data_IF_651763555570
#
_entry.id   IF_651763555570
#
_cell.length_a   1.000
_cell.length_b   1.000
_cell.length_c   1.000
_cell.angle_alpha   90.00
_cell.angle_beta   90.00
_cell.angle_gamma   90.00
#
_symmetry.space_group_name_H-M   'P 1'
#
loop_
_entity.id
_entity.type
_entity.pdbx_description
1 polymer ?
#
# COMPACT_ATOMS: atom_id res chain seq x y z
N UNK A 1 -2.95 -35.83 9.90
CA UNK A 1 -2.75 -34.38 9.50
C UNK A 1 -4.19 -34.65 8.26
N UNK A 2 -3.55 -35.16 7.65
CA UNK A 2 -4.98 -35.04 5.96
C UNK A 2 -6.04 -34.35 6.85
N UNK A 3 -6.60 -34.67 8.02
CA UNK A 3 -8.16 -34.44 8.24
C UNK A 3 -7.45 -33.07 8.65
N UNK A 4 -6.56 -33.11 9.26
CA UNK A 4 -6.39 -31.47 10.07
C UNK A 4 -6.07 -30.13 9.13
N UNK A 5 -5.99 -30.71 7.17
CA UNK A 5 -5.91 -29.85 6.79
C UNK A 5 -7.31 -29.24 5.75
N UNK A 6 -8.15 -30.22 6.12
CA UNK A 6 -9.77 -29.92 5.65
C UNK A 6 -10.42 -29.00 6.69
N UNK A 7 -9.49 -28.94 8.08
CA UNK A 7 -10.06 -27.90 8.97
C UNK A 7 -9.60 -27.04 9.47
N UNK A 8 -10.49 -25.60 9.35
CA UNK A 8 -9.87 -24.57 9.84
C UNK A 8 -10.43 -23.93 11.30
N UNK A 9 -8.98 -23.10 12.41
CA UNK A 9 -9.56 -23.12 13.54
C UNK A 9 -10.87 -22.53 14.27
N UNK A 10 -11.31 -21.14 13.29
CA UNK A 10 -12.26 -20.66 13.44
C UNK A 10 -13.24 -20.55 12.28
N UNK A 11 -14.42 -20.66 12.81
CA UNK A 11 -15.66 -21.01 11.46
C UNK A 11 -15.48 -19.58 11.23
N UNK A 12 -16.18 -19.68 9.76
CA UNK A 12 -15.91 -18.29 8.79
C UNK A 12 -17.72 -19.08 8.06
N UNK A 13 -18.10 -18.26 7.69
CA UNK A 13 -19.46 -18.14 6.97
C UNK A 13 -19.08 -17.89 5.83
N UNK A 14 -20.06 -18.18 4.49
CA UNK A 14 -19.45 -18.26 3.24
C UNK A 14 -19.38 -16.78 2.70
N UNK A 15 -19.72 -15.81 3.30
CA UNK A 15 -19.72 -14.43 3.33
C UNK A 15 -18.37 -13.92 3.73
N UNK A 16 -17.58 -14.40 4.54
CA UNK A 16 -16.21 -14.13 5.18
C UNK A 16 -15.01 -14.74 4.52
N UNK A 17 -15.61 -16.09 4.07
CA UNK A 17 -14.94 -16.96 3.29
C UNK A 17 -14.44 -16.15 1.71
N UNK A 18 -15.28 -16.16 1.14
CA UNK A 18 -15.20 -15.32 -0.15
C UNK A 18 -14.32 -14.49 -0.99
N UNK A 19 -14.13 -13.60 0.64
CA UNK A 19 -12.88 -12.58 1.11
C UNK A 19 -11.66 -12.95 0.95
N UNK A 20 -11.00 -14.20 1.56
CA UNK A 20 -9.78 -15.03 1.34
C UNK A 20 -9.52 -15.18 0.05
N UNK A 21 -8.12 -15.31 -0.10
CA UNK A 21 -7.51 -15.51 -0.85
C UNK A 21 -6.61 -17.30 -1.10
N UNK A 22 -6.32 -16.78 0.70
CA UNK A 22 -5.72 -17.75 1.74
C UNK A 22 -6.23 -18.33 2.79
N UNK A 23 -6.12 -19.44 3.21
CA UNK A 23 -6.80 -20.03 4.34
C UNK A 23 -5.65 -20.23 4.73
N UNK A 24 -5.16 -20.50 6.34
CA UNK A 24 -4.37 -20.71 6.83
C UNK A 24 -4.86 -22.11 7.77
N UNK A 25 -5.05 -23.44 7.53
CA UNK A 25 -5.48 -24.21 8.18
C UNK A 25 -4.97 -25.06 9.26
N UNK A 26 -5.73 -25.80 9.83
CA UNK A 26 -5.18 -26.00 11.77
C UNK A 26 -4.12 -26.76 11.44
N UNK A 27 -3.23 -27.59 10.38
CA UNK A 27 -1.64 -27.97 10.01
C UNK A 27 -1.05 -26.72 9.90
N UNK A 28 -1.07 -25.96 10.30
CA UNK A 28 -0.57 -24.02 10.11
C UNK A 28 -0.06 -23.98 8.32
N UNK A 29 -0.38 -25.19 7.88
CA UNK A 29 -0.14 -24.82 6.03
C UNK A 29 -1.14 -23.99 5.53
N UNK A 30 -0.58 -23.78 4.29
CA UNK A 30 -1.50 -22.02 3.69
C UNK A 30 -2.08 -23.08 2.33
N UNK A 31 -3.61 -22.69 2.18
CA UNK A 31 -4.30 -23.13 1.37
C UNK A 31 -4.89 -22.17 0.63
N UNK A 32 -5.12 -22.28 -0.77
CA UNK A 32 -5.16 -21.20 -1.81
C UNK A 32 -6.97 -21.50 -1.68
N UNK A 33 -7.68 -20.45 -2.07
CA UNK A 33 -9.04 -20.39 -2.33
C UNK A 33 -9.33 -19.16 -3.43
N UNK A 34 -10.24 -19.74 -4.36
CA UNK A 34 -11.43 -18.73 -4.65
C UNK A 34 -12.55 -19.31 -4.70
N UNK A 35 -13.01 -18.76 -4.02
CA UNK A 35 -14.84 -18.88 -3.57
C UNK A 35 -15.32 -18.48 -4.55
N UNK A 36 -15.36 -17.92 -5.31
CA UNK A 36 -16.06 -16.81 -6.58
C UNK A 36 -16.13 -18.12 -7.50
N UNK A 37 -15.11 -18.44 -7.59
CA UNK A 37 -14.95 -19.46 -8.85
C UNK A 37 -15.55 -20.99 -8.64
N UNK A 38 -15.55 -21.16 -7.04
CA UNK A 38 -16.35 -22.25 -6.77
C UNK A 38 -14.86 -23.58 -6.47
N UNK A 39 -13.47 -22.72 -6.44
CA UNK A 39 -12.46 -23.39 -6.01
C UNK A 39 -11.70 -23.63 -4.77
N UNK A 40 -11.02 -24.53 -4.00
CA UNK A 40 -10.14 -24.86 -3.17
C UNK A 40 -9.17 -25.77 -3.03
N UNK A 41 -7.93 -25.01 -3.42
CA UNK A 41 -6.39 -25.61 -3.35
C UNK A 41 -6.76 -26.28 -4.66
N UNK A 42 -6.71 -27.74 -4.73
CA UNK A 42 -6.99 -28.60 -6.37
C UNK A 42 -8.36 -29.24 -6.43
N UNK A 43 -9.40 -28.99 -5.38
CA UNK A 43 -10.37 -29.30 -5.49
C UNK A 43 -11.67 -28.42 -5.88
N UNK A 44 -13.02 -28.27 -5.97
CA UNK A 44 -14.03 -27.48 -6.16
C UNK A 44 -14.78 -27.80 -4.97
N UNK A 45 -15.86 -26.87 -4.82
CA UNK A 45 -16.97 -26.72 -4.00
C UNK A 45 -17.96 -27.30 -4.50
N UNK A 46 -18.77 -28.36 -3.52
CA UNK A 46 -20.06 -29.14 -4.35
C UNK A 46 -20.95 -28.92 -3.12
N UNK A 47 -22.57 -28.46 -3.94
CA UNK A 47 -23.85 -28.84 -3.12
C UNK A 47 -23.83 -27.28 -1.78
N UNK A 48 -24.76 -27.56 -1.16
CA UNK A 48 -25.49 -26.32 0.02
C UNK A 48 -23.86 -26.35 1.35
N UNK A 49 -23.89 -25.07 1.35
CA UNK A 49 -22.85 -25.25 3.06
C UNK A 49 -23.86 -25.43 4.13
N UNK A 50 -23.64 -26.35 4.52
CA UNK A 50 -24.14 -26.98 6.03
C UNK A 50 -24.01 -26.45 7.42
N UNK A 51 -24.85 -25.13 7.55
CA UNK A 51 -24.73 -25.04 9.05
C UNK A 51 -24.78 -26.36 10.27
N UNK A 52 -23.72 -25.98 11.32
CA UNK A 52 -23.94 -26.88 12.36
C UNK A 52 -23.81 -25.95 13.69
N UNK A 53 -23.66 -26.56 15.28
CA UNK A 53 -23.85 -25.73 16.18
C UNK A 53 -22.19 -25.41 16.57
N UNK A 54 -21.23 -25.75 15.72
CA UNK A 54 -20.05 -25.44 16.47
C UNK A 54 -19.09 -25.21 15.05
N UNK A 55 -19.88 -24.81 13.67
CA UNK A 55 -19.03 -24.83 12.85
C UNK A 55 -19.98 -24.50 11.40
N UNK A 56 -19.06 -24.57 10.40
CA UNK A 56 -19.78 -24.75 8.92
C UNK A 56 -18.98 -25.99 8.28
N UNK A 57 -20.06 -26.33 7.75
CA UNK A 57 -19.29 -27.74 6.70
C UNK A 57 -19.54 -27.36 5.08
N UNK A 58 -18.07 -27.11 4.25
CA UNK A 58 -17.99 -27.18 3.04
C UNK A 58 -17.90 -28.45 2.49
N UNK A 59 -18.94 -28.55 1.51
CA UNK A 59 -18.49 -30.05 1.06
C UNK A 59 -17.76 -29.74 -0.34
N UNK A 60 -16.81 -30.72 -0.43
CA UNK A 60 -16.00 -30.29 -1.92
C UNK A 60 -15.55 -31.74 -2.46
N UNK A 61 -15.57 -31.74 -3.99
CA UNK A 61 -14.94 -32.67 -4.95
C UNK A 61 -14.07 -33.99 -4.45
N UNK A 62 -12.75 -33.66 -3.79
CA UNK A 62 -11.58 -34.03 -3.92
C UNK A 62 -11.09 -33.76 -2.66
N UNK A 63 -10.03 -34.87 -1.91
CA UNK A 63 -9.42 -34.98 -0.47
C UNK A 63 -8.80 -34.00 -0.71
N UNK A 64 -8.60 -32.67 -0.51
CA UNK A 64 -7.17 -31.96 0.04
C UNK A 64 -5.77 -32.43 0.42
N UNK A 65 -4.68 -32.42 -0.43
CA UNK A 65 -3.75 -33.12 0.40
C UNK A 65 -2.45 -31.88 0.98
N UNK A 66 -1.68 -31.54 1.90
CA UNK A 66 -1.27 -31.10 2.70
C UNK A 66 0.07 -31.19 1.60
N UNK A 67 0.79 -29.63 1.11
CA UNK A 67 2.27 -30.00 0.46
C UNK A 67 3.23 -29.78 1.60
N UNK A 68 4.14 -30.95 1.52
CA UNK A 68 5.34 -31.42 2.29
C UNK A 68 6.67 -30.96 1.60
N UNK A 69 6.43 -29.99 0.60
CA UNK A 69 7.56 -29.63 -0.43
C UNK A 69 7.68 -27.76 0.21
N UNK A 70 8.88 -27.65 0.16
CA UNK A 70 9.86 -26.29 0.38
C UNK A 70 9.48 -25.52 -0.54
N UNK A 71 9.77 -23.85 -0.38
CA UNK A 71 9.45 -23.19 -1.45
C UNK A 71 10.82 -23.87 -2.71
N UNK A 72 11.97 -24.37 -2.23
CA UNK A 72 12.47 -24.79 -3.38
C UNK A 72 12.77 -26.04 -4.29
N UNK A 73 12.22 -27.07 -3.34
CA UNK A 73 11.39 -28.10 -3.78
C UNK A 73 10.24 -28.11 -4.69
N UNK A 74 9.40 -27.42 -4.69
CA UNK A 74 8.15 -26.40 -5.20
C UNK A 74 8.56 -26.40 -6.51
N UNK A 75 9.45 -24.91 -6.83
CA UNK A 75 10.14 -24.53 -8.02
C UNK A 75 10.95 -25.51 -8.83
N UNK A 76 11.54 -26.86 -7.81
CA UNK A 76 11.92 -27.67 -8.82
C UNK A 76 11.55 -28.40 -9.32
N UNK A 77 9.81 -29.21 -8.95
CA UNK A 77 9.08 -29.67 -9.43
C UNK A 77 8.12 -29.00 -10.64
N UNK A 78 8.00 -27.60 -10.60
CA UNK A 78 6.93 -27.13 -11.25
C UNK A 78 7.43 -27.47 -12.71
N UNK A 79 8.90 -26.68 -13.05
CA UNK A 79 9.68 -27.13 -14.45
C UNK A 79 9.47 -25.54 -15.07
N UNK A 80 8.90 -24.87 -15.04
CA UNK A 80 8.92 -23.68 -15.40
C UNK A 80 9.91 -22.51 -14.68
N UNK A 81 10.68 -22.97 -13.82
CA UNK A 81 11.42 -22.19 -12.80
C UNK A 81 13.10 -22.66 -13.09
N UNK A 82 13.52 -23.54 -14.35
CA UNK A 82 14.69 -24.07 -13.87
C UNK A 82 16.33 -22.65 -14.04
N UNK A 83 15.83 -22.17 -14.57
CA UNK A 83 16.48 -21.21 -14.61
C UNK A 83 16.60 -20.35 -13.02
N UNK A 84 15.65 -20.03 -12.41
CA UNK A 84 15.64 -19.69 -11.62
C UNK A 84 16.46 -20.49 -10.31
N UNK A 85 16.26 -21.99 -9.86
CA UNK A 85 16.46 -22.89 -9.47
C UNK A 85 17.84 -23.46 -9.52
N UNK A 86 18.24 -22.81 -11.02
CA UNK A 86 19.68 -23.13 -11.69
C UNK A 86 20.57 -21.91 -10.10
N UNK A 87 20.36 -20.49 -10.58
CA UNK A 87 20.67 -19.38 -10.27
C UNK A 87 20.50 -19.54 -8.23
N UNK A 88 19.40 -19.98 -7.53
CA UNK A 88 19.33 -19.69 -6.11
C UNK A 88 20.77 -21.08 -6.09
N UNK A 89 20.78 -22.17 -6.40
CA UNK A 89 21.66 -23.19 -5.92
C UNK A 89 22.97 -22.25 -6.14
N UNK A 90 23.20 -21.82 -7.67
CA UNK A 90 24.85 -21.33 -7.72
C UNK A 90 24.91 -19.78 -6.55
N UNK A 91 23.92 -19.09 -6.18
CA UNK A 91 24.15 -18.01 -5.54
C UNK A 91 24.34 -18.42 -3.92
N UNK A 92 23.97 -20.07 -3.43
CA UNK A 92 24.54 -20.53 -2.21
C UNK A 92 23.09 -20.18 -1.17
N UNK A 93 22.13 -19.93 -1.61
CA UNK A 93 21.06 -18.87 -1.45
C UNK A 93 20.23 -20.33 -0.84
N UNK A 94 20.07 -21.52 -1.35
CA UNK A 94 18.82 -22.54 -1.11
C UNK A 94 18.65 -22.83 0.35
N UNK A 95 19.69 -22.67 1.71
CA UNK A 95 19.27 -22.44 2.59
C UNK A 95 18.29 -21.24 2.90
N UNK A 96 17.96 -20.26 2.47
CA UNK A 96 17.09 -19.37 3.00
C UNK A 96 15.63 -19.58 2.30
N UNK A 97 15.44 -20.93 1.22
CA UNK A 97 14.18 -21.14 0.52
C UNK A 97 14.40 -22.38 1.14
N UNK A 98 14.66 -23.07 2.06
CA UNK A 98 14.61 -24.69 2.30
C UNK A 98 14.03 -24.25 4.42
N UNK A 99 14.39 -22.97 4.77
CA UNK A 99 14.37 -22.63 5.88
C UNK A 99 12.50 -23.27 6.71
N UNK A 100 12.69 -24.05 6.95
CA UNK A 100 10.93 -24.43 7.77
C UNK A 100 10.65 -23.62 8.90
N UNK A 101 11.43 -23.28 9.65
CA UNK A 101 11.07 -22.60 10.82
C UNK A 101 10.61 -20.82 10.81
N UNK A 102 10.85 -20.47 9.47
CA UNK A 102 10.51 -19.24 9.00
C UNK A 102 9.48 -18.99 7.49
N UNK A 103 8.33 -17.93 7.48
CA UNK A 103 7.61 -17.78 6.46
C UNK A 103 7.82 -17.55 5.72
N UNK A 104 8.11 -17.42 4.02
CA UNK A 104 8.36 -16.31 3.24
C UNK A 104 7.23 -16.40 1.85
N UNK A 105 7.75 -15.14 1.19
CA UNK A 105 6.90 -14.75 0.05
C UNK A 105 7.64 -14.79 -0.75
N UNK A 106 7.98 -15.51 -2.31
CA UNK A 106 9.00 -15.55 -3.35
C UNK A 106 8.19 -15.40 -4.38
N UNK A 107 8.43 -14.22 -5.02
CA UNK A 107 8.14 -14.02 -6.22
C UNK A 107 8.91 -14.45 -7.38
N UNK A 108 8.88 -15.92 -7.69
CA UNK A 108 9.25 -16.23 -8.79
C UNK A 108 9.45 -16.36 -10.21
N UNK A 109 10.44 -15.76 -10.74
CA UNK A 109 10.44 -15.43 -12.40
C UNK A 109 10.35 -16.74 -13.17
N UNK A 110 9.55 -16.52 -14.16
CA UNK A 110 9.64 -18.23 -14.93
C UNK A 110 11.00 -18.16 -15.60
N UNK A 111 11.10 -19.19 -16.68
CA UNK A 111 12.66 -19.04 -17.56
C UNK A 111 12.46 -18.33 -18.65
N UNK A 112 10.84 -17.84 -19.04
CA UNK A 112 10.63 -16.32 -19.74
C UNK A 112 10.81 -15.20 -19.66
N UNK A 113 10.88 -15.09 -18.62
CA UNK A 113 11.25 -13.91 -17.56
C UNK A 113 12.52 -13.79 -17.66
N UNK A 114 13.73 -14.77 -17.10
CA UNK A 114 15.22 -14.89 -17.41
C UNK A 114 15.66 -14.26 -19.17
N UNK A 115 14.69 -14.60 -19.37
CA UNK A 115 14.99 -14.90 -21.27
C UNK A 115 14.62 -13.24 -22.45
N UNK A 116 13.83 -12.51 -21.11
CA UNK A 116 13.91 -11.34 -21.55
C UNK A 116 14.70 -9.75 -20.81
N UNK A 117 15.51 -10.47 -20.25
CA UNK A 117 17.26 -9.93 -19.92
C UNK A 117 18.04 -10.21 -21.37
N UNK A 118 18.54 -8.99 -21.40
CA UNK A 118 19.61 -9.08 -22.56
C UNK A 118 20.66 -10.16 -22.27
N UNK A 119 20.47 -10.82 -23.61
CA UNK A 119 21.63 -12.15 -23.63
C UNK A 119 23.17 -12.33 -22.46
N UNK A 120 23.44 -11.23 -22.85
CA UNK A 120 24.94 -10.53 -22.50
C UNK A 120 24.84 -10.69 -20.65
N UNK A 121 24.07 -10.40 -20.13
CA UNK A 121 23.44 -9.62 -18.78
C UNK A 121 23.16 -11.40 -18.37
N UNK A 122 22.25 -11.85 -18.81
CA UNK A 122 22.20 -13.12 -18.35
C UNK A 122 23.19 -14.16 -17.90
N UNK A 123 23.84 -14.22 -19.31
CA UNK A 123 25.10 -15.52 -19.34
C UNK A 123 26.41 -14.55 -17.83
N UNK A 124 26.14 -12.84 -18.03
CA UNK A 124 27.64 -12.54 -16.95
C UNK A 124 26.68 -12.85 -15.45
N UNK A 125 25.47 -13.36 -15.22
CA UNK A 125 25.28 -13.42 -13.50
C UNK A 125 25.55 -15.11 -13.25
N UNK A 126 25.86 -16.00 -14.09
CA UNK A 126 26.32 -17.06 -14.00
C UNK A 126 28.33 -17.36 -13.52
N UNK A 127 28.93 -16.16 -14.31
CA UNK A 127 30.03 -16.15 -14.00
C UNK A 127 30.63 -15.88 -12.05
N UNK A 128 31.38 -16.72 -11.72
CA UNK A 128 32.05 -16.56 -10.34
C UNK A 128 32.49 -15.29 -10.01
N UNK A 129 32.71 -13.88 -11.24
CA UNK A 129 32.89 -12.89 -10.18
C UNK A 129 31.39 -11.95 -10.21
N UNK A 130 30.42 -12.40 -10.57
CA UNK A 130 29.62 -11.86 -10.30
C UNK A 130 28.56 -12.56 -9.20
N UNK A 131 28.90 -13.80 -8.68
CA UNK A 131 28.25 -14.63 -7.06
C UNK A 131 27.65 -13.71 -6.47
N UNK A 132 28.25 -12.36 -5.73
CA UNK A 132 27.47 -11.30 -4.78
C UNK A 132 26.23 -10.79 -5.43
N UNK A 133 26.57 -10.27 -6.66
CA UNK A 133 25.52 -9.80 -7.86
C UNK A 133 24.23 -10.88 -7.66
N UNK A 134 24.61 -11.90 -8.09
CA UNK A 134 23.08 -13.23 -7.91
C UNK A 134 22.77 -13.13 -7.11
N UNK A 135 23.23 -13.46 -5.88
CA UNK A 135 23.10 -13.60 -4.15
C UNK A 135 22.30 -12.22 -3.95
N UNK A 136 22.14 -11.64 -4.35
CA UNK A 136 21.42 -9.94 -4.07
C UNK A 136 20.46 -10.21 -4.79
N UNK A 137 20.43 -9.82 -6.02
CA UNK A 137 18.88 -10.57 -7.49
C UNK A 137 18.28 -11.72 -6.50
N UNK A 138 18.56 -12.63 -6.30
CA UNK A 138 18.10 -13.83 -5.70
C UNK A 138 17.12 -13.36 -4.24
N UNK A 139 18.17 -12.87 -3.35
CA UNK A 139 17.68 -12.46 -1.65
C UNK A 139 16.20 -11.46 -2.44
N UNK A 140 16.11 -10.45 -2.95
CA UNK A 140 15.56 -9.71 -3.98
C UNK A 140 13.99 -10.16 -4.43
N UNK A 141 14.26 -11.46 -4.89
CA UNK A 141 12.51 -12.38 -5.15
C UNK A 141 12.03 -12.69 -3.79
N UNK A 142 12.68 -12.84 -2.58
CA UNK A 142 12.04 -13.28 -1.29
C UNK A 142 12.00 -12.21 -0.08
N UNK A 143 11.17 -12.39 0.15
CA UNK A 143 10.35 -11.73 1.52
C UNK A 143 10.31 -12.50 3.00
N UNK A 144 10.86 -12.24 4.31
CA UNK A 144 10.64 -13.09 5.49
C UNK A 144 9.73 -12.74 5.77
N UNK A 145 8.41 -13.04 5.58
CA UNK A 145 7.10 -13.15 5.46
C UNK A 145 6.20 -13.81 4.46
N UNK A 146 4.88 -14.03 4.71
CA UNK A 146 3.55 -14.22 4.16
C UNK A 146 3.08 -12.81 3.62
N UNK A 147 2.94 -12.65 2.75
CA UNK A 147 2.50 -11.31 1.73
C UNK A 147 1.41 -12.33 0.56
N UNK A 148 -0.21 -12.59 0.90
CA UNK A 148 -1.07 -13.24 0.10
C UNK A 148 -1.38 -12.06 -1.03
N UNK A 149 -1.83 -12.48 -1.84
CA UNK A 149 -2.03 -11.65 -3.15
C UNK A 149 -3.62 -10.76 -2.52
N UNK A 150 -4.62 -11.69 -2.17
CA UNK A 150 -6.00 -11.24 -1.53
C UNK A 150 -5.75 -11.20 0.00
N UNK A 151 -6.65 -11.20 0.50
CA UNK A 151 -7.00 -11.12 2.02
C UNK A 151 -6.84 -12.58 2.02
N UNK A 152 -5.85 -12.46 3.35
CA UNK A 152 -5.39 -14.46 4.00
C UNK A 152 -6.14 -13.82 5.35
N UNK A 153 -6.71 -15.35 6.05
CA UNK A 153 -6.70 -15.33 7.15
C UNK A 153 -5.66 -15.57 8.05
N UNK A 154 -6.22 -16.02 9.94
CA UNK A 154 -5.16 -15.78 10.49
C UNK A 154 -4.12 -14.48 10.83
N UNK A 155 -4.67 -13.54 10.42
CA UNK A 155 -3.69 -11.86 10.60
C UNK A 155 -2.53 -11.78 9.57
N UNK A 156 -2.72 -12.82 8.91
CA UNK A 156 -1.43 -12.56 7.66
C UNK A 156 -1.83 -11.42 6.67
N UNK A 157 -0.32 -10.46 6.03
CA UNK A 157 -0.53 -9.19 5.73
C UNK A 157 -0.50 -9.98 3.98
N UNK A 158 -1.42 -8.80 3.71
CA UNK A 158 -2.03 -8.58 2.08
C UNK A 158 -1.35 -8.26 1.20
N UNK A 159 -0.71 -7.95 0.22
CA UNK A 159 -0.38 -7.71 -0.90
C UNK A 159 -1.35 -6.17 -1.36
N UNK A 160 -0.93 -4.84 -1.06
CA UNK A 160 -1.52 -3.58 -1.93
C UNK A 160 -3.01 -3.41 -0.44
N UNK A 161 -2.65 -3.64 0.40
CA UNK A 161 -3.38 -2.90 2.29
C UNK A 161 -2.48 -1.90 2.31
N UNK A 162 -3.02 -0.45 2.65
CA UNK A 162 -2.12 0.44 3.26
C UNK A 162 -1.56 0.16 4.23
N UNK A 163 -0.13 0.52 4.18
CA UNK A 163 1.22 0.43 5.37
C UNK A 163 1.22 -0.70 5.12
N UNK A 164 1.12 -1.33 4.37
CA UNK A 164 1.44 -3.44 4.16
C UNK A 164 2.76 -3.20 2.87
N UNK A 165 4.08 -2.66 3.66
CA UNK A 165 5.14 -2.58 2.40
C UNK A 165 5.57 -3.78 2.82
N UNK A 166 5.95 -4.93 1.51
CA UNK A 166 7.29 -5.92 1.62
C UNK A 166 8.41 -5.48 1.19
N UNK A 167 9.30 -6.06 2.10
CA UNK A 167 11.04 -5.57 2.01
C UNK A 167 11.25 -6.90 1.40
N UNK A 168 11.94 -7.36 0.85
CA UNK A 168 13.26 -8.53 0.18
C UNK A 168 13.87 -8.94 1.44
N UNK A 169 14.79 -10.03 1.26
CA UNK A 169 15.52 -10.50 1.80
C UNK A 169 17.10 -9.50 1.80
N UNK A 170 16.98 -8.55 0.42
CA UNK A 170 18.40 -8.15 0.11
C UNK A 170 18.21 -6.73 1.25
N UNK A 171 17.21 -6.40 1.82
CA UNK A 171 16.73 -4.75 2.91
C UNK A 171 15.95 -4.25 1.79
N UNK A 172 15.97 -4.10 0.56
CA UNK A 172 15.49 -3.27 -0.23
C UNK A 172 13.39 -3.40 0.00
N UNK A 173 12.73 -2.12 -0.54
CA UNK A 173 11.53 -2.30 -0.19
C UNK A 173 10.91 -2.89 -1.80
N UNK A 174 10.09 -3.76 -1.65
CA UNK A 174 9.38 -4.34 -2.90
C UNK A 174 7.97 -3.27 -3.41
N UNK A 175 7.95 -2.63 -4.76
CA UNK A 175 6.71 -1.83 -4.65
C UNK A 175 5.44 -2.66 -5.75
N UNK A 176 4.38 -2.96 -5.04
CA UNK A 176 3.41 -3.64 -5.43
C UNK A 176 2.27 -2.90 -5.77
N UNK A 177 2.11 -2.66 -7.54
CA UNK A 177 0.60 -1.85 -7.60
C UNK A 177 -0.22 -2.90 -8.28
N UNK A 178 -1.80 -2.14 -8.00
CA UNK A 178 -2.64 -2.70 -8.95
C UNK A 178 -3.10 -2.06 -10.02
N UNK A 179 -3.51 -2.54 -11.49
CA UNK A 179 -3.68 -1.75 -12.35
C UNK A 179 -4.74 -2.35 -12.45
N UNK A 180 -5.82 -2.69 -12.27
CA UNK A 180 -7.24 -2.91 -12.67
C UNK A 180 -7.53 -4.40 -12.92
N UNK A 181 -6.55 -4.85 -13.70
CA UNK A 181 -6.55 -5.93 -14.01
C UNK A 181 -5.67 -7.08 -14.01
N UNK A 182 -4.53 -6.38 -12.95
CA UNK A 182 -3.68 -7.16 -12.89
C UNK A 182 -2.83 -6.67 -11.82
N UNK A 183 -1.29 -7.44 -11.06
CA UNK A 183 -0.49 -6.46 -10.42
C UNK A 183 0.80 -6.70 -10.62
N UNK A 184 1.16 -5.75 -10.20
CA UNK A 184 2.88 -5.76 -10.32
C UNK A 184 3.95 -5.50 -9.26
N UNK A 185 4.56 -6.36 -9.05
CA UNK A 185 5.86 -6.34 -8.03
C UNK A 185 6.92 -5.81 -8.97
N UNK A 186 7.66 -4.48 -8.22
CA UNK A 186 8.52 -3.74 -9.15
C UNK A 186 8.26 -3.37 -11.07
N UNK A 187 6.73 -3.22 -11.11
CA UNK A 187 6.82 -3.11 -12.98
C UNK A 187 6.88 -4.83 -13.09
N UNK A 188 7.25 -5.50 -12.44
CA UNK A 188 7.28 -7.23 -13.14
C UNK A 188 5.79 -7.80 -12.64
N UNK A 189 4.88 -7.67 -13.62
CA UNK A 189 3.68 -8.45 -13.98
C UNK A 189 3.36 -9.82 -12.81
N UNK A 190 2.71 -9.82 -12.02
CA UNK A 190 2.15 -10.95 -11.09
C UNK A 190 0.97 -12.04 -12.10
N UNK A 191 1.42 -13.43 -12.52
CA UNK A 191 1.18 -13.59 -13.56
C UNK A 191 0.00 -15.13 -12.67
N UNK A 192 0.81 -15.00 -11.99
CA UNK A 192 -0.02 -16.46 -10.64
C UNK A 192 0.30 -16.13 -9.33
N UNK A 193 -0.75 -16.00 -8.44
CA UNK A 193 -0.53 -16.20 -7.15
C UNK A 193 -0.54 -17.08 -5.93
N UNK A 194 -0.34 -16.66 -5.10
CA UNK A 194 -0.73 -17.58 -3.79
C UNK A 194 -0.07 -19.05 -3.81
N UNK A 195 0.52 -19.58 -4.61
CA UNK A 195 0.60 -21.02 -4.82
C UNK A 195 1.19 -21.51 -3.31
N UNK A 196 0.64 -22.23 -2.43
CA UNK A 196 1.52 -22.41 -1.27
C UNK A 196 2.58 -23.60 -1.19
N UNK A 197 3.54 -23.05 -0.40
CA UNK A 197 4.07 -24.34 -0.29
C UNK A 197 4.32 -24.66 1.53
N UNK A 198 5.59 -25.46 1.62
CA UNK A 198 5.26 -26.43 3.27
C UNK A 198 6.24 -24.84 4.36
N UNK A 199 6.77 -23.85 3.95
CA UNK A 199 7.41 -22.63 4.39
C UNK A 199 7.27 -21.59 3.75
N UNK A 200 5.82 -21.04 2.93
CA UNK A 200 5.45 -19.74 2.30
C UNK A 200 4.50 -19.91 1.54
N UNK A 201 4.81 -19.01 -0.04
CA UNK A 201 3.80 -18.67 -1.02
C UNK A 201 4.62 -18.14 -2.07
N UNK A 202 3.73 -18.81 -3.32
CA UNK A 202 4.78 -18.57 -4.44
C UNK A 202 3.68 -17.24 -5.25
N UNK A 203 4.25 -16.47 -5.33
CA UNK A 203 4.26 -15.30 -6.60
C UNK A 203 4.78 -15.60 -8.16
N UNK A 204 4.09 -15.88 -9.18
CA UNK A 204 4.89 -16.11 -10.31
C UNK A 204 5.05 -14.88 -10.95
N UNK A 205 5.95 -14.63 -11.91
CA UNK A 205 6.06 -12.65 -11.97
C UNK A 205 6.87 -13.29 -13.68
N UNK A 206 6.76 -11.92 -14.23
CA UNK A 206 7.21 -12.32 -16.16
C UNK A 206 8.32 -11.30 -16.16
N UNK A 207 8.78 -10.92 -14.85
CA UNK A 207 10.34 -10.49 -15.12
C UNK A 207 10.99 -10.50 -13.97
N UNK A 208 12.39 -10.51 -14.46
CA UNK A 208 13.28 -10.40 -12.76
C UNK A 208 13.47 -8.96 -12.70
N UNK A 209 13.19 -8.88 -11.04
CA UNK A 209 13.40 -8.15 -10.44
C UNK A 209 14.52 -7.74 -10.12
N UNK A 210 15.44 -6.43 -10.00
CA UNK A 210 16.34 -6.15 -9.72
C UNK A 210 16.77 -5.06 -8.77
N UNK A 211 17.86 -5.21 -7.91
CA UNK A 211 17.68 -3.95 -7.21
C UNK A 211 18.28 -2.85 -7.41
N UNK A 212 17.92 -1.78 -6.74
CA UNK A 212 17.70 -0.37 -6.69
C UNK A 212 19.62 -0.34 -6.69
N UNK A 213 20.75 -0.14 -7.76
CA UNK A 213 21.49 0.74 -7.48
C UNK A 213 22.14 1.88 -7.24
N UNK A 214 20.88 2.07 -7.88
CA UNK A 214 21.30 4.35 -8.05
C UNK A 214 20.61 4.59 -6.75
N UNK A 215 21.22 6.07 -6.50
CA UNK A 215 20.94 6.86 -5.44
C UNK A 215 19.15 7.37 -5.84
N UNK A 216 19.12 8.28 -5.53
CA UNK A 216 17.43 9.17 -5.32
C UNK A 216 17.88 10.15 -6.34
N UNK A 217 18.67 10.86 -6.11
CA UNK A 217 19.58 12.12 -6.68
C UNK A 217 19.85 11.41 -8.18
N UNK A 218 20.98 10.10 -8.50
CA UNK A 218 21.02 9.42 -9.75
C UNK A 218 20.24 9.58 -10.57
N UNK A 219 18.69 8.85 -10.26
CA UNK A 219 17.71 8.30 -10.82
C UNK A 219 17.38 9.78 -11.05
N UNK A 220 17.37 11.15 -10.13
CA UNK A 220 17.03 12.14 -10.94
C UNK A 220 17.45 12.85 -12.16
N UNK A 221 18.95 13.14 -11.81
CA UNK A 221 19.87 13.19 -13.10
C UNK A 221 20.06 12.57 -14.33
N UNK A 222 19.67 11.22 -14.24
CA UNK A 222 19.57 10.09 -15.42
C UNK A 222 18.20 10.35 -16.20
N UNK A 223 17.24 10.75 -15.41
CA UNK A 223 15.84 11.17 -16.12
C UNK A 223 16.08 12.47 -17.05
N UNK A 224 15.72 12.14 -17.91
CA UNK A 224 15.32 13.90 -18.58
C UNK A 224 14.34 14.81 -18.37
N UNK A 225 13.15 14.21 -18.04
CA UNK A 225 11.82 15.06 -17.47
C UNK A 225 12.30 15.42 -15.99
N UNK A 226 13.48 15.52 -15.38
CA UNK A 226 13.66 16.02 -14.26
C UNK A 226 15.02 17.40 -14.40
N UNK A 227 15.27 17.65 -15.55
CA UNK A 227 16.71 18.06 -15.52
C UNK A 227 16.26 19.48 -14.97
N UNK A 228 15.65 20.45 -15.10
CA UNK A 228 15.30 21.57 -14.30
C UNK A 228 15.20 20.88 -12.37
N UNK A 229 14.65 20.16 -12.14
CA UNK A 229 14.84 19.91 -10.57
C UNK A 229 16.24 19.55 -10.33
N UNK A 230 17.02 18.95 -11.31
CA UNK A 230 18.08 18.38 -10.78
C UNK A 230 19.10 19.99 -10.39
N UNK A 231 18.60 20.59 -11.75
CA UNK A 231 19.87 21.61 -11.69
C UNK A 231 19.48 23.16 -10.68
N UNK A 232 17.89 22.85 -9.76
CA UNK A 232 17.05 23.39 -8.66
C UNK A 232 18.12 22.65 -7.67
N UNK A 233 18.37 21.65 -7.50
CA UNK A 233 18.69 20.88 -6.25
C UNK A 233 20.54 21.26 -6.26
N UNK A 234 20.76 21.58 -6.82
CA UNK A 234 22.10 21.66 -7.00
C UNK A 234 22.48 22.90 -6.66
N UNK A 235 21.72 23.82 -7.35
CA UNK A 235 22.05 24.99 -7.23
C UNK A 235 21.45 25.63 -5.49
N UNK A 236 20.85 25.49 -4.87
CA UNK A 236 20.12 25.24 -3.61
C UNK A 236 20.71 24.88 -2.64
N UNK A 237 21.56 23.70 -3.11
CA UNK A 237 22.62 22.79 -2.09
C UNK A 237 21.67 21.58 -1.33
N UNK A 238 20.55 21.92 -2.02
CA UNK A 238 19.82 20.81 -1.30
C UNK A 238 20.23 19.38 -1.07
N UNK A 239 21.01 19.21 -2.70
CA UNK A 239 21.56 17.91 -3.40
C UNK A 239 22.57 17.29 -2.08
N UNK A 240 22.70 17.68 -1.50
CA UNK A 240 23.91 16.91 -0.57
C UNK A 240 23.12 16.73 0.87
N UNK A 241 22.16 17.26 1.53
CA UNK A 241 21.41 16.34 2.50
C UNK A 241 20.68 14.69 1.79
N UNK A 242 20.39 14.94 0.28
CA UNK A 242 19.66 14.08 -0.24
C UNK A 242 20.62 12.97 -0.75
N UNK A 243 22.11 13.11 -0.44
CA UNK A 243 23.03 12.24 -1.10
C UNK A 243 23.75 11.90 0.51
N UNK A 244 22.38 11.52 1.30
CA UNK A 244 22.99 11.11 2.66
C UNK A 244 22.45 9.59 2.40
N UNK A 245 23.34 8.47 2.79
CA UNK A 245 23.46 7.12 2.65
C UNK A 245 22.70 6.24 4.00
N UNK A 246 22.68 7.31 5.04
CA UNK A 246 22.16 7.15 6.71
C UNK A 246 20.47 7.59 6.47
N UNK A 247 20.21 8.42 5.99
CA UNK A 247 18.42 8.69 5.98
C UNK A 247 18.15 8.20 4.73
N UNK A 248 16.90 7.58 4.94
CA UNK A 248 16.26 7.10 3.40
C UNK A 248 15.14 8.60 3.68
N UNK A 249 14.66 8.86 2.20
CA UNK A 249 14.06 10.12 1.69
C UNK A 249 12.75 9.82 1.08
N UNK A 250 11.63 10.36 0.65
CA UNK A 250 10.72 10.31 -0.19
C UNK A 250 10.54 11.76 -1.06
N UNK A 251 11.05 11.74 -2.25
CA UNK A 251 10.73 13.48 -3.00
C UNK A 251 9.95 13.06 -3.97
N UNK A 252 8.96 14.13 -4.33
CA UNK A 252 7.95 14.23 -4.74
C UNK A 252 8.64 15.21 -6.25
N UNK A 253 9.41 14.72 -7.23
CA UNK A 253 10.16 15.36 -8.08
C UNK A 253 9.01 16.01 -8.98
N UNK A 254 8.61 17.15 -9.15
CA UNK A 254 7.86 18.04 -10.13
C UNK A 254 8.90 17.93 -11.57
N UNK A 255 8.09 17.42 -12.45
CA UNK A 255 8.75 17.28 -13.93
C UNK A 255 8.67 18.82 -14.66
N UNK A 256 10.05 18.51 -15.79
CA UNK A 256 10.04 20.02 -16.13
C UNK A 256 8.55 20.86 -16.98
N UNK A 257 7.81 20.65 -17.16
CA UNK A 257 6.36 21.21 -17.73
C UNK A 257 5.81 21.72 -16.21
N UNK A 258 6.27 21.33 -15.06
CA UNK A 258 5.79 21.78 -13.58
C UNK A 258 6.44 23.11 -13.20
N UNK A 259 7.67 22.97 -14.02
CA UNK A 259 8.59 24.53 -13.61
C UNK A 259 7.57 25.44 -14.39
N UNK A 260 7.38 25.32 -15.26
CA UNK A 260 7.05 26.35 -16.46
C UNK A 260 5.83 26.99 -16.11
N UNK A 261 4.85 26.51 -15.04
CA UNK A 261 3.86 27.23 -14.80
C UNK A 261 4.21 28.70 -13.58
N UNK A 262 3.49 29.52 -13.93
CA UNK A 262 3.41 30.57 -13.09
C UNK A 262 3.25 30.55 -11.14
N UNK A 263 3.89 30.71 -10.79
CA UNK A 263 4.71 32.11 -10.34
C UNK A 263 6.02 31.18 -10.52
N UNK A 264 6.34 29.87 -10.64
CA UNK A 264 7.66 29.35 -10.56
C UNK A 264 8.75 29.57 -11.79
N UNK A 265 7.53 29.42 -12.79
CA UNK A 265 8.79 30.00 -14.13
C UNK A 265 9.73 31.76 -13.72
N UNK A 266 8.32 32.34 -13.69
CA UNK A 266 9.43 33.90 -13.58
C UNK A 266 10.13 33.97 -12.06
N UNK A 267 9.91 33.01 -11.00
CA UNK A 267 10.60 32.48 -10.24
C UNK A 267 12.24 32.34 -10.24
N UNK A 268 12.46 31.28 -11.24
CA UNK A 268 13.42 30.58 -11.63
C UNK A 268 14.23 32.09 -12.35
N UNK A 269 13.77 32.44 -13.19
CA UNK A 269 14.53 33.46 -14.00
C UNK A 269 14.69 34.68 -13.54
N UNK A 270 13.82 34.72 -12.51
CA UNK A 270 14.24 36.32 -11.55
C UNK A 270 14.75 36.74 -10.16
N UNK A 271 15.56 35.27 -9.75
CA UNK A 271 15.81 34.99 -8.31
C UNK A 271 17.07 35.46 -8.21
N UNK A 272 17.94 35.90 -8.99
CA UNK A 272 19.00 36.24 -8.37
C UNK A 272 20.01 36.06 -6.93
N UNK A 273 20.86 35.98 -6.24
CA UNK A 273 21.55 35.41 -5.60
C UNK A 273 20.89 35.85 -3.86
N UNK A 274 19.51 36.14 -3.79
CA UNK A 274 18.99 36.21 -2.61
C UNK A 274 17.47 35.18 -2.79
N UNK A 275 16.83 34.90 -3.82
CA UNK A 275 15.78 33.90 -4.20
C UNK A 275 16.39 32.20 -3.89
N UNK A 276 17.71 32.25 -3.84
CA UNK A 276 18.29 30.72 -3.90
C UNK A 276 17.36 30.53 -2.25
N UNK A 277 17.00 30.85 -1.40
CA UNK A 277 16.78 30.07 0.14
C UNK A 277 14.65 30.43 -0.19
N UNK A 278 14.26 30.95 -1.22
CA UNK A 278 12.80 30.88 -1.67
C UNK A 278 12.82 29.36 -2.11
N UNK A 279 13.59 29.62 -3.67
CA UNK A 279 13.79 28.04 -4.18
C UNK A 279 14.02 26.83 -2.98
N UNK A 280 15.23 26.82 -2.10
CA UNK A 280 15.34 26.23 -1.34
C UNK A 280 14.30 25.43 -0.27
N UNK A 281 13.48 26.29 0.03
CA UNK A 281 12.11 26.53 0.78
C UNK A 281 11.44 25.90 -0.18
N UNK A 282 11.29 25.57 -1.55
CA UNK A 282 10.15 25.52 -2.18
C UNK A 282 10.27 23.71 -2.52
N UNK A 283 11.83 23.32 -3.23
CA UNK A 283 12.57 22.32 -2.84
C UNK A 283 12.18 21.63 -1.65
N UNK A 284 12.34 21.88 -0.39
CA UNK A 284 12.10 21.69 0.78
C UNK A 284 11.08 20.74 1.05
N UNK A 285 10.15 21.25 0.54
CA UNK A 285 8.91 20.77 0.37
C UNK A 285 8.11 19.48 0.00
N UNK A 286 9.20 19.07 -1.26
CA UNK A 286 8.94 18.02 -2.18
C UNK A 286 9.60 16.94 -1.70
N UNK A 287 10.35 17.11 -0.42
CA UNK A 287 11.46 15.99 0.40
C UNK A 287 10.59 15.61 1.65
N UNK A 288 10.46 14.66 1.86
CA UNK A 288 9.45 13.96 3.30
C UNK A 288 10.70 13.14 3.70
N UNK A 289 11.26 12.98 5.09
CA UNK A 289 11.87 11.98 5.32
C UNK A 289 11.37 10.72 6.07
N UNK A 290 12.31 9.76 5.46
CA UNK A 290 11.76 8.15 5.50
C UNK A 290 11.28 8.01 4.33
N UNK A 291 10.85 6.86 3.99
CA UNK A 291 10.59 5.97 2.73
C UNK A 291 9.10 5.94 2.91
N UNK A 292 8.20 6.55 2.02
CA UNK A 292 6.17 6.43 2.37
C UNK A 292 6.59 6.26 0.80
N UNK A 293 4.97 4.94 0.92
CA UNK A 293 4.96 4.60 -0.18
C UNK A 293 3.80 5.26 -0.66
N UNK A 294 3.45 5.63 -1.90
CA UNK A 294 2.85 6.36 -2.32
C UNK A 294 1.63 5.63 -3.45
N UNK A 295 1.96 4.35 -3.51
CA UNK A 295 1.11 3.95 -4.66
C UNK A 295 -0.23 3.41 -3.69
N UNK A 296 -0.13 3.04 -2.83
CA UNK A 296 -0.98 2.38 -1.52
C UNK A 296 -0.23 2.93 0.00
N UNK A 297 -1.14 4.32 -0.09
CA UNK A 297 -0.36 5.23 1.35
C UNK A 297 -1.95 4.84 2.33
N UNK A 298 -1.77 5.09 3.48
CA UNK A 298 -2.93 5.41 4.32
C UNK A 298 -3.50 6.69 3.89
N UNK A 299 -5.32 6.61 3.73
CA UNK A 299 -5.78 7.52 2.95
C UNK A 299 -5.99 8.24 3.94
N UNK A 300 -5.49 9.86 3.74
CA UNK A 300 -5.27 10.83 4.33
C UNK A 300 -3.92 10.76 5.10
N UNK A 301 -2.72 10.37 4.85
CA UNK A 301 -1.23 10.25 5.66
C UNK A 301 -0.80 11.43 5.44
N UNK A 302 -1.09 12.32 6.87
CA UNK A 302 -0.24 13.43 7.16
C UNK A 302 1.47 13.04 7.62
N UNK A 303 2.28 13.41 6.50
CA UNK A 303 3.26 13.76 6.68
C UNK A 303 4.29 15.04 6.44
N UNK A 304 5.54 14.76 7.53
CA UNK A 304 6.51 15.82 7.40
C UNK A 304 7.49 15.79 6.69
N UNK A 305 6.93 17.13 5.64
CA UNK A 305 8.26 17.95 4.75
C UNK A 305 9.05 18.55 5.36
N UNK A 306 10.82 18.41 5.05
CA UNK A 306 12.26 18.62 5.38
C UNK A 306 12.07 20.12 5.80
N UNK A 307 11.10 20.45 5.15
CA UNK A 307 10.54 22.08 5.58
C UNK A 307 9.92 22.30 7.17
N UNK A 308 9.37 20.97 7.28
CA UNK A 308 8.46 21.23 8.94
C UNK A 308 6.97 21.45 8.04
N UNK A 309 6.85 21.60 7.58
CA UNK A 309 5.10 21.84 6.70
C UNK A 309 4.70 20.36 6.88
N UNK A 310 3.53 20.48 7.52
CA UNK A 310 2.62 19.11 7.28
C UNK A 310 2.32 18.89 5.46
N UNK A 311 2.26 17.75 4.93
CA UNK A 311 1.81 17.28 3.74
C UNK A 311 0.71 16.25 3.74
N UNK A 312 -0.05 15.68 2.89
CA UNK A 312 -1.49 14.62 3.35
C UNK A 312 -1.21 14.42 1.95
N UNK A 313 -0.86 12.62 1.95
CA UNK A 313 -0.63 11.88 1.01
C UNK A 313 -2.28 11.49 1.05
N UNK A 314 -2.65 11.77 -0.22
CA UNK A 314 -4.45 10.92 -0.08
C UNK A 314 -4.61 10.19 -1.37
N UNK A 315 -5.42 9.16 -1.33
CA UNK A 315 -5.97 7.95 -2.39
C UNK A 315 -7.15 8.47 -3.01
N UNK A 316 -7.49 8.42 -3.89
CA UNK A 316 -8.64 8.73 -4.72
C UNK A 316 -8.76 8.55 -6.22
N UNK A 317 -10.17 7.76 -6.35
CA UNK A 317 -10.54 6.72 -7.51
C UNK A 317 -9.15 5.68 -8.00
N UNK A 318 -8.37 5.54 -7.23
CA UNK A 318 -7.36 4.69 -7.33
C UNK A 318 -5.74 5.34 -8.16
N UNK A 319 -5.93 6.57 -7.76
CA UNK A 319 -5.00 7.50 -8.04
C UNK A 319 -4.43 8.60 -6.63
N UNK A 320 -2.67 7.71 -6.73
CA UNK A 320 -2.61 8.49 -5.62
C UNK A 320 -2.06 10.43 -6.00
N UNK A 321 -2.55 11.10 -4.58
CA UNK A 321 -1.96 12.53 -4.93
C UNK A 321 -1.81 12.74 -3.82
N UNK A 322 -0.80 13.46 -3.49
CA UNK A 322 0.37 14.58 -2.43
C UNK A 322 -0.40 15.84 -2.72
N UNK A 323 -1.26 16.66 -1.87
CA UNK A 323 -1.85 17.55 -1.89
C UNK A 323 -2.86 18.12 -2.78
N UNK A 324 -3.22 17.18 -3.45
CA UNK A 324 -4.28 17.47 -4.31
C UNK A 324 -3.74 17.29 -5.85
N UNK A 325 -2.15 17.48 -5.36
CA UNK A 325 -1.54 17.23 -7.01
C UNK A 325 -1.80 15.38 -7.33
N UNK A 326 -2.19 15.34 -8.88
CA UNK A 326 -1.79 13.60 -8.52
C UNK A 326 -0.64 13.28 -9.35
N UNK A 327 0.23 12.37 -8.48
CA UNK A 327 1.13 11.63 -8.42
C UNK A 327 1.08 11.10 -10.29
N UNK A 328 2.16 10.68 -10.90
CA UNK A 328 2.39 10.71 -12.74
C UNK A 328 2.67 9.45 -12.27
N UNK A 329 3.99 8.86 -11.66
CA UNK A 329 4.59 8.06 -11.42
C UNK A 329 5.15 7.59 -9.87
N UNK A 330 4.45 6.90 -9.23
CA UNK A 330 4.81 6.43 -7.89
C UNK A 330 5.78 5.77 -7.59
N UNK A 331 6.78 6.03 -6.24
CA UNK A 331 7.48 4.88 -5.69
C UNK A 331 8.56 4.11 -6.66
N UNK A 332 9.26 5.16 -7.79
CA UNK A 332 10.47 4.97 -8.34
C UNK A 332 11.71 4.53 -7.01
N UNK A 333 12.25 3.20 -6.66
CA UNK A 333 12.95 2.55 -5.85
C UNK A 333 14.46 3.38 -6.19
N UNK A 334 14.67 3.73 -5.05
CA UNK A 334 15.92 3.86 -4.72
C UNK A 334 17.14 3.51 -3.95
N UNK A 335 17.91 3.39 -3.43
CA UNK A 335 18.76 2.75 -2.39
C UNK A 335 18.47 3.33 -0.97
N UNK A 336 18.55 4.88 -1.13
CA UNK A 336 18.14 5.69 -0.12
C UNK A 336 17.12 6.18 -0.08
N UNK A 337 15.97 5.89 -0.90
CA UNK A 337 14.53 6.22 -0.87
C UNK A 337 13.73 6.11 -1.86
N UNK A 338 12.70 7.08 -2.24
CA UNK A 338 11.59 6.60 -3.02
C UNK A 338 11.50 8.24 -4.20
N UNK A 339 11.47 7.89 -5.18
CA UNK A 339 11.08 8.82 -6.13
C UNK A 339 9.66 8.90 -6.70
N UNK A 340 9.31 10.28 -6.44
CA UNK A 340 7.51 9.79 -6.92
C UNK A 340 7.56 11.40 -7.88
N UNK A 341 6.93 11.25 -9.47
CA UNK A 341 6.57 11.93 -10.08
C UNK A 341 5.75 12.80 -10.19
N UNK A 342 5.59 14.17 -9.72
CA UNK A 342 4.18 14.71 -10.11
C UNK A 342 4.34 16.16 -11.05
N UNK A 343 2.99 16.27 -11.43
CA UNK A 343 2.64 16.47 -12.80
C UNK A 343 2.73 19.14 -11.92
N UNK A 344 2.89 18.86 -11.16
CA UNK A 344 2.50 20.36 -10.61
C UNK A 344 3.77 20.70 -9.32
N UNK A 345 4.44 22.03 -8.91
CA UNK A 345 4.93 22.32 -7.68
C UNK A 345 3.92 22.06 -6.92
N UNK A 346 4.83 21.55 -5.72
CA UNK A 346 4.10 21.71 -4.73
C UNK A 346 3.98 23.01 -3.89
N UNK A 347 2.75 24.03 -4.42
CA UNK A 347 2.37 24.67 -3.56
C UNK A 347 2.48 25.01 -2.00
N UNK A 348 2.56 26.06 -1.29
CA UNK A 348 2.78 26.17 -0.04
C UNK A 348 1.34 26.29 0.73
N UNK A 349 0.48 25.35 1.07
CA UNK A 349 -0.51 25.39 1.32
C UNK A 349 -0.94 26.21 2.89
N UNK A 350 -1.51 27.42 2.93
CA UNK A 350 -2.39 28.05 3.84
C UNK A 350 -3.55 27.16 4.60
N UNK A 351 -2.89 26.23 5.22
CA UNK A 351 -3.71 25.32 5.84
C UNK A 351 -3.41 26.47 7.21
N UNK A 352 -5.25 26.32 7.55
CA UNK A 352 -5.60 27.61 8.86
C UNK A 352 -4.68 26.88 10.08
N UNK A 353 -4.00 27.77 10.86
CA UNK A 353 -3.25 26.96 11.84
C UNK A 353 -4.05 26.41 12.54
N UNK A 354 -3.73 24.81 12.96
CA UNK A 354 -4.22 24.15 13.99
C UNK A 354 -4.85 24.57 15.38
N UNK A 355 -4.90 25.43 15.42
CA UNK A 355 -5.79 26.46 16.87
C UNK A 355 -6.97 27.59 16.06
N UNK A 356 -7.42 26.94 14.97
CA UNK A 356 -8.54 28.04 14.90
C UNK A 356 -9.55 27.14 14.25
N UNK A 357 -9.39 25.31 14.14
CA UNK A 357 -10.42 24.61 14.24
C UNK A 357 -11.60 24.57 15.39
N UNK A 358 -12.92 24.62 14.81
CA UNK A 358 -13.94 24.52 15.60
C UNK A 358 -14.70 23.00 16.11
N UNK A 359 -15.58 22.98 17.30
CA UNK A 359 -16.22 21.68 17.23
C UNK A 359 -17.39 22.17 16.04
N UNK A 360 -17.67 23.15 15.55
CA UNK A 360 -18.96 23.23 14.50
C UNK A 360 -18.11 23.22 13.28
N UNK A 361 -16.87 23.46 12.99
CA UNK A 361 -16.62 22.72 11.78
C UNK A 361 -16.35 20.84 11.77
N UNK A 362 -15.57 20.39 13.20
CA UNK A 362 -16.07 19.02 13.03
C UNK A 362 -17.43 18.61 12.79
N UNK A 363 -18.41 18.62 13.40
CA UNK A 363 -19.88 18.37 12.95
C UNK A 363 -20.31 19.13 11.55
N UNK A 364 -20.33 19.93 10.94
CA UNK A 364 -20.34 19.77 9.50
C UNK A 364 -19.53 18.70 8.38
N UNK A 365 -18.07 18.62 8.99
CA UNK A 365 -17.60 17.48 8.51
C UNK A 365 -17.95 16.45 8.47
N UNK A 366 -18.68 15.98 9.68
CA UNK A 366 -19.53 14.37 9.74
C UNK A 366 -20.58 14.82 8.88
N UNK A 367 -20.98 15.47 9.38
CA UNK A 367 -22.67 15.74 8.44
C UNK A 367 -22.60 15.49 6.93
N UNK A 368 -21.18 16.51 6.50
CA UNK A 368 -21.37 16.44 5.18
C UNK A 368 -20.47 14.77 4.53
N UNK A 369 -19.69 14.37 5.25
CA UNK A 369 -19.28 13.23 5.32
C UNK A 369 -20.55 11.88 5.15
N UNK A 370 -21.72 11.73 6.07
CA UNK A 370 -22.48 11.09 5.91
C UNK A 370 -23.59 11.16 4.70
N UNK A 371 -23.54 12.57 4.33
CA UNK A 371 -24.51 12.98 3.00
C UNK A 371 -23.82 11.66 2.17
N UNK A 372 -22.75 12.56 1.75
CA UNK A 372 -21.45 12.02 0.38
C UNK A 372 -21.74 10.66 0.42
N UNK A 373 -21.33 9.80 1.61
CA UNK A 373 -21.37 8.57 1.96
C UNK A 373 -22.55 7.93 1.71
N UNK A 374 -23.75 8.50 2.19
CA UNK A 374 -24.68 7.95 2.24
C UNK A 374 -25.56 7.91 0.25
N UNK A 375 -25.06 8.84 -0.40
CA UNK A 375 -25.24 9.24 -1.84
C UNK A 375 -24.76 7.70 -2.43
N UNK A 376 -23.43 7.70 -2.32
CA UNK A 376 -22.86 6.46 -3.00
C UNK A 376 -23.80 4.74 -2.61
N UNK A 377 -23.60 5.00 -1.22
CA UNK A 377 -24.24 3.62 -0.20
C UNK A 377 -26.01 3.42 -1.57
N UNK A 378 -26.56 4.77 -1.48
CA UNK A 378 -27.67 4.59 -2.17
C UNK A 378 -28.35 4.08 -3.47
N UNK A 379 -27.01 4.12 -4.24
CA UNK A 379 -26.52 3.77 -5.96
C UNK A 379 -26.25 2.10 -5.84
N UNK A 380 -25.73 1.94 -4.86
CA UNK A 380 -25.33 0.51 -4.30
C UNK A 380 -23.70 0.60 -4.79
N UNK A 381 -23.38 1.50 -4.62
CA UNK A 381 -21.54 1.73 -5.06
C UNK A 381 -21.09 1.82 -3.52
N UNK A 382 -21.23 0.35 -2.76
CA UNK A 382 -20.73 0.20 -1.50
C UNK A 382 -19.37 0.51 -1.15
N UNK A 383 -18.66 0.12 -2.52
CA UNK A 383 -16.86 0.10 -2.15
C UNK A 383 -16.84 1.89 -1.89
N UNK A 384 -17.13 2.64 -2.86
CA UNK A 384 -16.92 3.86 -3.18
C UNK A 384 -17.57 5.23 -1.60
N UNK A 385 -18.94 4.12 -1.02
CA UNK A 385 -19.11 4.38 0.03
C UNK A 385 -18.40 4.64 1.58
N UNK A 386 -17.76 3.06 1.60
CA UNK A 386 -16.96 2.57 2.35
C UNK A 386 -15.79 3.48 1.96
N UNK A 387 -14.81 3.31 1.04
CA UNK A 387 -13.87 4.13 1.07
C UNK A 387 -13.20 5.31 1.23
N UNK A 388 -14.97 6.13 1.34
CA UNK A 388 -14.95 7.59 1.62
C UNK A 388 -14.62 7.63 2.90
N UNK A 389 -15.47 6.65 3.91
CA UNK A 389 -15.53 6.75 5.32
C UNK A 389 -14.40 6.53 5.77
N UNK A 390 -13.52 5.65 4.81
CA UNK A 390 -11.66 5.62 5.29
C UNK A 390 -11.20 6.76 4.95
N UNK A 391 -10.89 7.41 4.06
CA UNK A 391 -10.96 8.34 3.80
C UNK A 391 -11.12 9.69 4.75
N UNK A 392 -12.42 10.06 5.08
CA UNK A 392 -12.93 10.88 5.81
C UNK A 392 -12.53 10.85 7.08
N UNK A 393 -12.42 9.70 7.54
CA UNK A 393 -12.26 9.43 8.90
C UNK A 393 -10.57 9.41 9.53
N UNK A 394 -9.74 9.31 8.52
CA UNK A 394 -8.39 9.29 8.38
C UNK A 394 -8.04 11.05 8.87
N UNK A 395 -8.81 11.61 7.97
CA UNK A 395 -8.98 13.13 8.10
C UNK A 395 -9.59 13.83 9.25
N UNK A 396 -10.68 12.78 9.70
CA UNK A 396 -10.76 13.78 10.64
C UNK A 396 -10.48 13.28 12.41
N UNK A 397 -9.72 12.23 12.30
CA UNK A 397 -8.69 11.35 13.11
C UNK A 397 -7.60 12.26 13.22
N UNK A 398 -7.16 13.08 11.81
CA UNK A 398 -5.92 14.13 11.75
C UNK A 398 -6.42 15.27 12.09
N UNK A 399 -7.44 16.20 11.63
CA UNK A 399 -7.86 17.05 11.81
C UNK A 399 -8.62 17.29 13.21
N UNK A 400 -9.67 17.03 13.75
CA UNK A 400 -10.65 16.95 14.58
C UNK A 400 -10.44 15.91 15.97
N UNK A 401 -9.66 14.91 16.12
CA UNK A 401 -9.38 14.38 17.41
C UNK A 401 -9.01 14.77 18.79
N UNK A 402 -9.15 15.71 18.85
CA UNK A 402 -9.26 16.33 20.05
C UNK A 402 -9.85 16.82 20.22
N UNK A 403 -11.19 16.85 19.46
CA UNK A 403 -13.26 17.03 19.82
C UNK A 403 -13.55 15.64 20.74
N UNK A 404 -12.79 14.82 20.35
CA UNK A 404 -13.56 13.65 20.70
C UNK A 404 -12.41 12.70 21.69
N UNK A 405 -13.54 11.91 22.53
CA UNK A 405 -12.37 10.86 23.20
C UNK A 405 -11.59 9.80 22.53
N UNK A 406 -11.13 9.07 23.63
CA UNK A 406 -9.60 8.50 23.06
C UNK A 406 -10.85 6.97 23.02
N UNK A 407 -11.80 6.70 23.29
CA UNK A 407 -12.78 5.50 22.97
C UNK A 407 -13.05 5.73 21.38
N UNK A 408 -13.44 6.78 21.19
CA UNK A 408 -14.25 6.87 19.98
C UNK A 408 -13.40 7.21 18.93
N UNK A 409 -12.34 7.56 19.39
CA UNK A 409 -11.08 7.54 17.99
C UNK A 409 -10.61 6.09 17.86
N UNK A 410 -10.51 5.52 18.52
CA UNK A 410 -10.39 4.02 18.52
C UNK A 410 -11.62 3.04 17.48
N UNK A 411 -12.95 3.72 18.11
CA UNK A 411 -14.45 3.38 17.18
C UNK A 411 -14.03 3.11 16.02
N UNK A 412 -13.71 4.96 15.05
CA UNK A 412 -13.53 5.38 14.26
C UNK A 412 -12.35 4.24 13.59
N UNK A 413 -11.34 4.37 14.49
CA UNK A 413 -10.21 3.50 13.91
C UNK A 413 -10.21 2.04 13.52
N UNK A 414 -11.17 1.79 14.27
CA UNK A 414 -11.42 0.53 14.58
C UNK A 414 -12.45 0.18 12.52
N UNK A 415 -12.97 0.65 12.15
CA UNK A 415 -13.79 0.47 11.25
C UNK A 415 -13.04 1.23 9.74
N UNK A 416 -12.12 1.51 10.10
CA UNK A 416 -11.07 2.72 9.12
C UNK A 416 -10.10 1.54 8.60
N UNK A 417 -10.04 0.31 9.11
CA UNK A 417 -8.45 -0.64 9.46
C UNK A 417 -9.29 -1.49 8.33
N UNK A 418 -7.89 -1.50 7.72
CA UNK A 418 -8.34 -2.18 5.62
C UNK A 418 -8.52 -1.52 4.82
N UNK A 419 -8.13 -1.70 3.44
CA UNK A 419 -8.49 -1.08 2.35
C UNK A 419 -8.72 -1.80 1.36
N UNK A 420 -8.44 -2.79 1.13
CA UNK A 420 -8.46 -3.55 0.34
C UNK A 420 -9.35 -3.49 -1.30
N UNK A 421 -8.81 -3.82 -2.10
CA UNK A 421 -9.81 -3.60 -3.24
C UNK A 421 -10.68 -4.89 -3.76
N UNK A 422 -11.10 -5.87 -3.20
CA UNK A 422 -10.95 -6.91 -3.12
C UNK A 422 -12.79 -7.93 -2.52
N UNK A 423 -13.35 -6.96 -1.59
CA UNK A 423 -14.43 -7.80 -0.82
C UNK A 423 -15.78 -6.67 -1.17
N UNK A 424 -16.47 -7.55 -0.86
CA UNK A 424 -18.16 -6.99 -1.21
C UNK A 424 -17.93 -5.85 0.61
N UNK A 425 -18.70 -4.78 0.41
CA UNK A 425 -18.52 -3.58 0.88
C UNK A 425 -19.51 -3.58 2.00
N UNK A 426 -20.55 -4.00 1.67
CA UNK A 426 -22.15 -3.20 2.13
C UNK A 426 -21.96 -3.45 3.44
N UNK A 427 -21.20 -4.11 4.29
CA UNK A 427 -21.95 -4.20 5.77
C UNK A 427 -20.77 -3.38 6.57
N UNK A 428 -19.07 -3.19 6.10
CA UNK A 428 -18.19 -2.36 6.10
C UNK A 428 -18.41 -0.93 6.03
N UNK A 429 -19.43 -0.63 4.90
CA UNK A 429 -19.98 0.89 4.48
C UNK A 429 -21.00 1.41 5.53
N UNK A 430 -22.35 0.07 5.97
CA UNK A 430 -23.10 0.49 6.89
C UNK A 430 -22.35 0.59 8.18
N UNK A 431 -21.42 0.09 8.79
CA UNK A 431 -21.06 -0.54 9.61
C UNK A 431 -19.75 1.21 10.33
N UNK A 432 -19.00 1.48 9.11
CA UNK A 432 -18.74 2.65 9.34
C UNK A 432 -19.65 4.34 9.05
N UNK A 433 -20.80 3.99 8.22
CA UNK A 433 -21.87 4.86 8.64
C UNK A 433 -22.21 5.05 10.10
N UNK A 434 -22.67 3.72 10.58
CA UNK A 434 -23.12 4.02 12.37
C UNK A 434 -22.10 4.37 13.03
N UNK A 435 -20.35 4.05 12.83
CA UNK A 435 -19.78 5.05 13.38
C UNK A 435 -19.65 6.64 13.04
N UNK A 436 -19.59 6.87 12.04
CA UNK A 436 -20.63 8.37 12.08
C UNK A 436 -21.12 8.82 12.53
N UNK A 437 -22.43 8.35 12.34
CA UNK A 437 -23.40 8.61 13.19
C UNK A 437 -23.72 8.81 14.53
N UNK A 438 -22.56 7.77 15.41
CA UNK A 438 -22.13 8.18 16.22
C UNK A 438 -21.52 9.12 17.31
N UNK A 439 -20.66 9.64 16.12
CA UNK A 439 -19.51 10.28 16.58
C UNK A 439 -20.61 11.59 16.21
N UNK A 440 -21.21 11.72 15.33
CA UNK A 440 -21.87 13.35 14.98
C UNK A 440 -22.65 13.73 16.37
N UNK A 441 -23.60 12.52 17.52
CA UNK A 441 -23.99 12.72 17.98
C UNK A 441 -23.32 13.09 19.30
N UNK A 442 -22.09 12.70 19.51
CA UNK A 442 -20.86 12.97 20.47
C UNK A 442 -20.66 14.37 20.03
N UNK A 443 -20.14 14.89 19.13
CA UNK A 443 -19.69 16.23 19.05
C UNK A 443 -21.05 17.31 19.06
N UNK A 444 -22.30 16.56 18.75
CA UNK A 444 -23.53 18.02 19.02
C UNK A 444 -23.91 18.14 20.28
N UNK A 445 -23.89 16.85 21.53
CA UNK A 445 -23.96 16.34 22.78
C UNK A 445 -22.41 17.80 23.11
N UNK A 446 -21.40 17.97 22.23
CA UNK A 446 -20.10 18.53 23.16
C UNK A 446 -20.65 20.34 22.61
N UNK A 447 -21.18 20.55 21.53
CA UNK A 447 -21.32 21.66 20.81
C UNK A 447 -22.50 22.28 22.08
N UNK A 448 -23.85 21.37 22.08
CA UNK A 448 -24.25 22.07 23.29
C UNK A 448 -24.14 22.42 24.83
N UNK A 449 -22.70 21.81 25.28
CA UNK A 449 -22.10 21.84 26.31
C UNK A 449 -20.92 23.64 26.09
N UNK A 450 -20.83 23.85 24.71
CA UNK A 450 -19.72 24.86 25.00
C UNK A 450 -20.66 26.18 24.10
N UNK A 451 -22.28 25.77 23.88
CA UNK A 451 -23.35 26.97 23.56
C UNK A 451 -23.84 28.00 24.26
N UNK A 452 -23.67 27.84 25.18
CA UNK A 452 -22.97 29.30 26.02
C UNK A 452 -22.42 30.50 25.97
N UNK A 453 -21.48 30.81 24.67
CA UNK A 453 -21.38 31.47 24.59
C UNK A 453 -21.03 31.75 23.18
N UNK A 454 -20.84 31.10 22.01
CA UNK A 454 -21.34 31.23 20.45
C UNK A 454 -22.74 31.34 19.98
N UNK A 455 -23.50 31.10 20.55
CA UNK A 455 -24.81 30.88 19.82
C UNK A 455 -25.62 32.04 20.12
N UNK A 456 -25.07 33.09 20.96
CA UNK A 456 -26.06 34.37 20.49
C UNK A 456 -25.34 34.86 19.17
N UNK A 457 -24.60 34.35 18.50
CA UNK A 457 -24.11 34.91 17.14
C UNK A 457 -24.93 34.76 15.65
N UNK A 458 -25.57 33.48 15.52
CA UNK A 458 -26.10 33.29 13.70
C UNK A 458 -27.44 31.92 14.59
N UNK A 459 -28.48 32.54 14.80
CA UNK A 459 -29.67 31.96 14.80
C UNK A 459 -30.06 31.59 13.77
N UNK A 460 -30.32 31.64 12.61
CA UNK A 460 -30.78 31.56 10.72
C UNK A 460 -30.54 29.80 10.31
N UNK A 461 -29.53 29.05 11.14
CA UNK A 461 -29.52 27.33 10.69
C UNK A 461 -30.30 26.00 11.19
N UNK A 462 -31.11 25.63 10.21
CA UNK A 462 -32.02 24.18 10.55
C UNK A 462 -30.53 23.01 10.96
N UNK A 463 -31.50 22.65 12.02
CA UNK A 463 -30.39 21.12 12.62
C UNK A 463 -30.68 20.22 11.85
N UNK A 464 -30.12 19.41 11.40
CA UNK A 464 -30.44 17.96 10.58
C UNK A 464 -30.81 16.96 11.66
N UNK A 465 -31.99 16.84 11.66
CA UNK A 465 -32.92 15.51 12.90
C UNK A 465 -33.87 16.39 14.18
N UNK A 466 -33.74 17.75 13.76
CA UNK A 466 -34.74 18.18 15.00
C UNK A 466 -36.08 18.44 13.90
#
# INVERSE_FOLDING_TARGET
EVFGFHVKEISEAPIFIEKYSLLRMTTRQFLSIDFKDGKIGDASFTGDVIPCSNGVIYLIDKVLTPTTDDLFQRLQKDGRFNIFTKAITASRQGKLFQNMHSLYTTFAPTDEAFRKLPAKTLESLFLPENDERLEDIIKHHITESVFAYGKSSGGRRSLGVSDVTPFSAFGQQLNYKFHGKHATIDGAKITETDIPCANGIIHVIDRVILPSENSLLELIKGEKRFSTLASLLTETGLDLPLASSRTTFTIFAPVNEAWEQEPYKSLIKNHGKSGAEELYGILARHVIVGKHVSENPKPYNKLRTIHGAPIYLTQGEGKSKISGIRIIDSDTEAFNGLVNAIGSVINDPMELPEKDITTVDAILFVQNTLKESSDFYNKGEYEASWRNYIRRGNEFLTKYSQFISSSQSNKIRNVIFDDQPVAQLAAEAWSSRNVFRDLLRELEQREDRIVDSYLMQLPDRARFGR
#
